data_IF_566415550598
#
_entry.id   IF_566415550598
#
_cell.length_a   1.000
_cell.length_b   1.000
_cell.length_c   1.000
_cell.angle_alpha   90.00
_cell.angle_beta   90.00
_cell.angle_gamma   90.00
#
_symmetry.space_group_name_H-M   'P 1'
#
loop_
_entity.id
_entity.type
_entity.pdbx_description
1 polymer ?
#
# COMPACT_ATOMS: atom_id res chain seq x y z
N UNK A 1 -8.96 -19.64 12.92
CA UNK A 1 -7.81 -18.44 13.19
C UNK A 1 -7.54 -17.66 11.82
N UNK A 2 -7.47 -16.14 12.27
CA UNK A 2 -7.78 -15.54 11.36
C UNK A 2 -6.86 -15.05 10.43
N UNK A 3 -4.97 -15.02 10.83
CA UNK A 3 -4.14 -15.07 10.23
C UNK A 3 -4.10 -16.13 8.96
N UNK A 4 -5.10 -17.06 8.88
CA UNK A 4 -4.58 -18.01 7.86
C UNK A 4 -5.09 -17.72 6.52
N UNK A 5 -6.40 -17.08 7.38
CA UNK A 5 -7.58 -16.63 5.97
C UNK A 5 -6.94 -14.82 5.15
N UNK A 6 -6.58 -14.65 6.42
CA UNK A 6 -5.97 -13.44 5.44
C UNK A 6 -4.36 -14.12 4.13
N UNK A 7 -3.57 -14.42 5.02
CA UNK A 7 -2.65 -14.83 4.04
C UNK A 7 -2.95 -15.28 2.36
N UNK A 8 -4.41 -16.34 2.66
CA UNK A 8 -4.75 -17.16 1.15
C UNK A 8 -5.32 -15.69 0.27
N UNK A 9 -5.55 -14.49 1.02
CA UNK A 9 -6.33 -13.49 -0.02
C UNK A 9 -5.49 -12.63 -0.32
N UNK A 10 -4.21 -12.29 0.26
CA UNK A 10 -3.72 -11.05 -0.72
C UNK A 10 -3.10 -11.59 -1.92
N UNK A 11 -4.25 -10.72 -2.51
CA UNK A 11 -3.80 -11.27 -4.56
C UNK A 11 -3.65 -9.99 -4.74
N UNK A 12 -3.21 -9.66 -6.15
CA UNK A 12 -3.05 -8.69 -6.98
C UNK A 12 -4.16 -8.83 -8.55
N UNK A 13 -5.23 -7.82 -8.21
CA UNK A 13 -6.03 -7.70 -9.57
C UNK A 13 -5.74 -6.74 -10.32
N UNK A 14 -5.71 -7.31 -11.68
CA UNK A 14 -5.42 -5.55 -12.91
C UNK A 14 -6.68 -6.10 -13.80
N UNK A 15 -6.84 -4.25 -13.78
CA UNK A 15 -8.42 -4.29 -14.00
C UNK A 15 -7.76 -2.89 -15.40
N UNK A 16 -8.30 -2.98 -16.72
CA UNK A 16 -7.37 -1.88 -17.58
C UNK A 16 -6.27 -1.51 -17.07
N UNK A 17 -6.39 -0.16 -17.22
CA UNK A 17 -4.17 0.29 -16.42
C UNK A 17 -3.88 0.14 -15.12
N UNK A 18 -5.37 -0.57 -14.39
CA UNK A 18 -4.85 -0.37 -12.98
C UNK A 18 -4.97 -1.33 -12.19
N UNK A 19 -3.68 -1.40 -11.16
CA UNK A 19 -3.08 -3.17 -10.47
C UNK A 19 -3.80 -2.37 -8.95
N UNK A 20 -4.72 -3.37 -8.25
CA UNK A 20 -5.45 -3.52 -7.17
C UNK A 20 -4.54 -4.73 -6.68
N UNK A 21 -4.45 -4.43 -5.44
CA UNK A 21 -3.83 -5.65 -4.23
C UNK A 21 -4.78 -5.44 -3.67
N UNK A 22 -5.65 -6.40 -3.17
CA UNK A 22 -7.08 -6.97 -2.59
C UNK A 22 -6.42 -7.78 -1.23
N UNK A 23 -6.87 -7.53 0.20
CA UNK A 23 -6.84 -8.67 1.14
C UNK A 23 -8.02 -8.89 1.43
N UNK A 24 -8.68 -10.25 1.17
CA UNK A 24 -10.21 -11.45 1.68
C UNK A 24 -10.45 -11.46 2.85
N UNK A 25 -10.98 -11.73 3.60
CA UNK A 25 -11.44 -12.37 4.69
C UNK A 25 -12.74 -13.42 4.39
N UNK A 26 -12.13 -14.57 4.31
CA UNK A 26 -12.82 -15.30 4.05
C UNK A 26 -13.81 -14.68 2.55
N UNK A 27 -15.09 -14.19 2.19
CA UNK A 27 -15.25 -14.14 1.34
C UNK A 27 -15.64 -12.56 0.84
N UNK A 28 -15.41 -11.84 1.60
CA UNK A 28 -15.34 -10.49 1.92
C UNK A 28 -13.80 -9.33 1.58
N UNK A 29 -13.76 -8.56 0.44
CA UNK A 29 -12.79 -7.69 0.78
C UNK A 29 -12.92 -6.65 1.56
N UNK A 30 -11.65 -7.04 2.82
CA UNK A 30 -11.56 -5.99 3.35
C UNK A 30 -10.35 -5.03 3.59
N UNK A 31 -9.48 -4.94 2.34
CA UNK A 31 -8.85 -3.64 2.32
C UNK A 31 -8.30 -4.02 0.75
N UNK A 32 -7.67 -2.46 0.40
CA UNK A 32 -8.16 -2.51 -1.02
C UNK A 32 -6.53 -1.61 -1.15
N UNK A 33 -5.49 -1.53 -1.86
CA UNK A 33 -4.85 -0.39 -2.68
C UNK A 33 -4.58 -0.65 -3.96
N UNK A 34 -3.85 0.30 -4.44
CA UNK A 34 -3.60 0.75 -6.27
C UNK A 34 -2.39 1.11 -6.36
N UNK A 35 -1.67 0.23 -7.72
CA UNK A 35 -0.63 0.89 -7.76
C UNK A 35 -0.89 2.12 -9.25
N UNK A 36 -0.33 3.29 -9.15
CA UNK A 36 -0.64 4.01 -10.45
C UNK A 36 0.20 4.72 -10.96
N UNK A 37 0.13 5.89 -11.71
CA UNK A 37 0.89 6.32 -11.87
C UNK A 37 2.62 5.80 -12.78
N UNK A 38 2.35 4.65 -13.30
CA UNK A 38 3.69 4.03 -13.08
C UNK A 38 4.35 4.47 -14.73
N UNK A 39 5.89 4.40 -14.33
CA UNK A 39 6.36 4.90 -15.62
C UNK A 39 7.83 4.20 -15.56
N UNK A 40 8.91 3.97 -15.76
CA UNK A 40 9.76 3.08 -16.34
C UNK A 40 11.02 3.20 -14.69
N UNK A 41 10.90 4.19 -14.39
CA UNK A 41 11.44 4.69 -13.02
C UNK A 41 10.44 4.61 -11.51
N UNK A 42 9.34 4.75 -11.88
CA UNK A 42 8.91 5.39 -10.60
C UNK A 42 7.53 4.84 -10.55
N UNK A 43 6.58 4.63 -9.01
CA UNK A 43 5.08 4.08 -9.45
C UNK A 43 4.73 4.50 -7.98
N UNK A 44 3.22 4.98 -7.74
CA UNK A 44 2.84 4.98 -6.94
C UNK A 44 1.64 4.93 -6.55
N UNK A 45 1.32 4.44 -5.24
CA UNK A 45 0.82 3.48 -4.43
C UNK A 45 -0.66 4.67 -4.00
N UNK A 46 -2.00 4.23 -4.28
CA UNK A 46 -2.97 5.03 -3.89
C UNK A 46 -4.18 4.43 -3.70
N UNK A 47 -5.04 5.00 -3.25
CA UNK A 47 -6.66 4.22 -2.98
C UNK A 47 -6.38 3.40 -1.93
N UNK A 48 -5.53 3.38 -0.81
CA UNK A 48 -5.58 2.57 0.04
C UNK A 48 -6.54 2.88 1.30
N UNK A 49 -7.24 1.66 1.57
CA UNK A 49 -8.42 1.58 2.14
C UNK A 49 -8.79 0.41 2.74
N UNK A 50 -9.10 0.49 4.10
CA UNK A 50 -9.74 -0.68 4.46
C UNK A 50 -11.17 -0.20 5.83
N UNK A 51 -11.86 -1.42 5.30
CA UNK A 51 -13.39 -1.16 5.64
C UNK A 51 -13.23 -1.00 7.45
N UNK A 52 -14.20 0.39 7.86
CA UNK A 52 -14.00 0.42 9.30
C UNK A 52 -13.81 -0.27 9.89
N UNK A 53 -14.55 -1.18 10.22
CA UNK A 53 -14.77 -2.84 11.44
C UNK A 53 -13.75 -3.45 11.41
N UNK A 54 -12.84 -3.28 10.34
CA UNK A 54 -11.49 -4.28 10.13
C UNK A 54 -9.96 -3.51 10.00
N UNK A 55 -10.40 -1.96 10.90
CA UNK A 55 -9.09 -1.21 11.32
C UNK A 55 -8.27 -1.67 12.16
N UNK A 56 -7.17 -0.95 12.29
CA UNK A 56 -6.25 -1.25 13.53
C UNK A 56 -5.99 -3.01 13.25
N UNK A 57 -6.08 -3.46 12.91
CA UNK A 57 -5.88 -5.01 12.81
C UNK A 57 -4.83 -5.29 11.81
N UNK A 58 -3.72 -4.21 11.05
CA UNK A 58 -2.81 -4.25 10.75
C UNK A 58 -2.92 -4.27 9.20
N UNK A 59 -3.87 -3.97 8.62
CA UNK A 59 -4.49 -5.09 6.92
C UNK A 59 -3.67 -3.85 6.18
N UNK A 60 -4.01 -2.14 6.68
CA UNK A 60 -3.07 -1.32 5.57
C UNK A 60 -2.29 -1.27 5.63
N UNK A 61 -1.05 -1.58 6.29
CA UNK A 61 -0.02 -1.62 6.61
C UNK A 61 0.48 -3.62 5.81
N UNK A 62 -0.07 -4.13 6.03
CA UNK A 62 0.33 -5.38 4.72
C UNK A 62 0.70 -5.08 3.72
N UNK A 63 -0.85 -4.61 3.37
CA UNK A 63 -1.37 -4.24 1.65
C UNK A 63 -0.14 -3.21 1.27
N UNK A 64 -0.22 -1.99 2.37
CA UNK A 64 0.86 -1.16 1.26
C UNK A 64 2.67 -1.70 1.55
N UNK A 65 2.69 -2.52 2.79
CA UNK A 65 4.39 -3.04 2.23
C UNK A 65 4.08 -4.29 1.19
N UNK A 66 3.43 -4.57 0.91
CA UNK A 66 3.06 -6.04 0.22
C UNK A 66 3.35 -5.02 -1.90
N UNK A 67 2.69 -4.22 -1.68
CA UNK A 67 2.53 -3.28 -3.01
C UNK A 67 4.42 -2.97 -3.09
N UNK A 68 4.81 -2.04 -1.86
CA UNK A 68 6.16 -1.80 -1.69
C UNK A 68 7.18 -2.59 -1.94
N UNK A 69 7.08 -3.42 -2.23
CA UNK A 69 7.74 -4.54 -2.04
C UNK A 69 8.14 -4.68 -3.29
N UNK A 70 6.54 -5.35 -4.31
CA UNK A 70 6.15 -5.18 -5.34
C UNK A 70 6.98 -4.11 -6.13
N UNK A 71 6.94 -3.55 -6.17
CA UNK A 71 7.47 -2.22 -7.28
C UNK A 71 8.98 -2.14 -6.97
N UNK A 72 9.32 -2.01 -5.52
CA UNK A 72 11.20 -1.97 -5.14
C UNK A 72 11.76 -3.34 -6.40
N UNK A 73 11.06 -4.78 -5.75
CA UNK A 73 11.50 -5.43 -6.70
C UNK A 73 11.88 -5.82 -8.29
N UNK A 74 10.82 -4.82 -8.88
CA UNK A 74 10.87 -4.69 -9.98
C UNK A 74 11.60 -3.63 -10.37
N UNK A 75 12.48 -3.07 -9.73
CA UNK A 75 13.55 -1.93 -9.92
C UNK A 75 12.88 -0.83 -10.28
N UNK A 76 11.46 0.08 -9.33
CA UNK A 76 11.32 1.25 -9.47
C UNK A 76 11.14 1.77 -7.94
N UNK A 77 10.71 2.95 -8.42
CA UNK A 77 11.02 3.89 -6.88
C UNK A 77 9.43 4.20 -6.45
N UNK A 78 9.05 3.33 -5.02
CA UNK A 78 7.76 3.30 -4.81
C UNK A 78 7.92 4.62 -3.97
N UNK A 79 6.39 5.69 -4.52
CA UNK A 79 6.20 6.73 -3.64
C UNK A 79 4.54 6.71 -3.22
N UNK A 80 4.15 8.15 -2.76
CA UNK A 80 2.81 7.88 -2.22
C UNK A 80 2.80 9.64 -1.75
N UNK A 81 1.33 10.07 -2.28
CA UNK A 81 1.26 11.62 -1.79
C UNK A 81 -0.18 11.06 -0.72
N UNK A 82 0.04 12.00 0.40
CA UNK A 82 -0.59 11.79 1.51
C UNK A 82 -1.26 13.20 2.33
N UNK A 83 -2.23 13.14 2.81
CA UNK A 83 -2.87 14.69 3.44
C UNK A 83 -2.26 14.43 4.56
N UNK A 84 -1.41 15.45 4.40
CA UNK A 84 -0.69 15.98 5.91
C UNK A 84 -1.70 15.74 7.32
N UNK A 85 -2.81 16.68 6.87
CA UNK A 85 -3.80 16.14 7.91
C UNK A 85 -4.71 14.70 8.52
N UNK A 86 -3.62 13.81 8.06
CA UNK A 86 -3.96 12.36 8.59
C UNK A 86 -2.78 11.91 9.21
N UNK A 87 -2.74 12.08 10.59
CA UNK A 87 -1.01 11.62 10.87
C UNK A 87 -1.19 10.19 11.83
N UNK A 88 -2.57 9.58 11.14
CA UNK A 88 -2.47 8.18 11.49
C UNK A 88 -1.87 7.41 10.34
N UNK A 89 -2.46 8.20 8.87
CA UNK A 89 -1.86 7.24 7.50
C UNK A 89 -0.53 7.39 7.32
N UNK A 90 0.08 8.67 7.73
CA UNK A 90 1.55 9.45 7.58
C UNK A 90 2.50 8.40 8.67
N UNK A 91 1.79 7.67 9.74
CA UNK A 91 2.85 7.29 10.99
C UNK A 91 2.67 6.04 10.18
N UNK A 92 1.28 5.43 9.67
CA UNK A 92 1.80 4.23 8.78
C UNK A 92 2.69 4.01 7.88
N UNK A 93 3.12 4.88 6.84
CA UNK A 93 3.66 4.39 5.86
C UNK A 93 5.43 4.61 7.05
N UNK A 94 6.11 5.93 7.61
CA UNK A 94 6.83 5.90 8.05
C UNK A 94 7.89 4.60 8.74
N UNK A 95 6.39 4.18 9.13
CA UNK A 95 6.58 2.79 9.97
C UNK A 95 7.26 1.91 8.95
N UNK A 96 6.57 1.80 7.84
CA UNK A 96 7.07 0.61 6.46
C UNK A 96 8.31 1.36 5.78
N UNK A 97 8.48 2.90 6.07
CA UNK A 97 10.14 3.14 5.11
C UNK A 97 9.91 4.52 4.30
N UNK A 98 9.04 4.66 4.67
CA UNK A 98 8.88 5.84 3.97
C UNK A 98 9.76 6.98 3.88
N UNK A 99 9.81 8.15 3.95
CA UNK A 99 10.10 9.41 4.19
C UNK A 99 9.71 10.22 3.58
N UNK A 100 9.41 11.31 4.21
CA UNK A 100 8.98 12.61 3.57
C UNK A 100 10.05 13.44 2.43
N UNK A 101 9.34 13.29 2.00
CA UNK A 101 10.88 14.20 0.62
C UNK A 101 10.17 15.32 -0.20
N UNK A 102 8.80 16.04 0.13
CA UNK A 102 8.79 16.97 -0.25
C UNK A 102 7.88 17.77 0.03
N UNK A 103 7.67 19.16 0.47
CA UNK A 103 6.79 20.18 0.89
C UNK A 103 5.11 19.72 0.36
N UNK A 104 4.97 19.02 -0.61
CA UNK A 104 3.71 18.25 -0.79
C UNK A 104 3.24 17.49 -0.31
N UNK A 105 4.05 17.04 0.43
CA UNK A 105 3.43 15.46 1.71
C UNK A 105 3.62 14.76 0.98
N UNK A 106 4.73 14.11 -0.33
CA UNK A 106 5.29 13.31 -0.95
C UNK A 106 5.60 12.09 0.12
N UNK A 107 5.52 10.81 -0.01
CA UNK A 107 6.77 10.17 1.02
C UNK A 107 7.37 9.15 -0.36
N UNK A 108 8.40 8.60 -0.46
CA UNK A 108 9.68 8.22 -1.16
C UNK A 108 10.19 7.16 -0.32
N UNK A 109 9.51 5.75 -0.41
CA UNK A 109 10.25 4.57 -0.01
C UNK A 109 11.86 4.42 -0.19
N UNK A 110 12.10 4.57 1.37
CA UNK A 110 14.03 4.59 1.08
C UNK A 110 14.01 2.74 1.38
N UNK A 111 14.97 2.55 0.37
CA UNK A 111 15.63 0.97 0.09
C UNK A 111 16.71 1.24 0.62
N UNK A 112 17.37 0.60 1.50
CA UNK A 112 18.52 0.51 1.42
C UNK A 112 19.12 -0.98 0.83
N UNK A 113 20.26 -1.18 0.32
CA UNK A 113 20.72 -2.22 -0.14
C UNK A 113 21.98 -2.50 0.48
#
# INVERSE_FOLDING_TARGET
NNEVSYQETLKRVKENISDFVIIKNEKRIVSIAKKTRETDCLCSISAVYTIEKERKKGFSKKIVSFLTNYIVTNHKIAYLFVDKNNPISNHLYQSIGYVYDKPQFEFIYQSYQ
#
